data_IF_025552104857
#
_entry.id   IF_025552104857
#
_cell.length_a   1.000
_cell.length_b   1.000
_cell.length_c   1.000
_cell.angle_alpha   90.00
_cell.angle_beta   90.00
_cell.angle_gamma   90.00
#
_symmetry.space_group_name_H-M   'P 1'
#
loop_
_entity.id
_entity.type
_entity.pdbx_description
1 polymer ?
#
# COMPACT_ATOMS: atom_id res chain seq x y z
N UNK A 1 -5.48 30.06 0.15
CA UNK A 1 -5.07 28.22 0.20
C UNK A 1 -6.47 27.53 1.25
N UNK A 2 -6.35 26.55 0.69
CA UNK A 2 -6.91 25.64 0.75
C UNK A 2 -6.92 24.93 2.01
N UNK A 3 -7.29 24.65 3.01
CA UNK A 3 -6.86 23.52 3.67
C UNK A 3 -7.23 22.32 3.36
N UNK A 4 -6.72 21.19 4.25
CA UNK A 4 -7.11 20.06 3.71
C UNK A 4 -9.02 19.92 3.71
N UNK A 5 -9.55 19.33 2.54
CA UNK A 5 -10.49 19.20 2.46
C UNK A 5 -11.34 18.49 3.53
N UNK A 6 -12.35 19.11 4.27
CA UNK A 6 -13.28 18.89 5.40
C UNK A 6 -13.96 17.13 4.78
N UNK A 7 -14.08 16.12 5.51
CA UNK A 7 -14.51 14.80 4.88
C UNK A 7 -16.50 15.48 6.03
N UNK A 8 -17.26 14.81 4.97
CA UNK A 8 -18.54 14.49 5.77
C UNK A 8 -18.49 13.21 7.11
N UNK A 9 -19.13 13.31 7.33
CA UNK A 9 -19.48 11.96 8.68
C UNK A 9 -19.70 11.23 7.82
N UNK A 10 -20.53 10.54 6.95
CA UNK A 10 -20.70 9.78 6.31
C UNK A 10 -19.25 9.04 5.75
N UNK A 11 -18.19 10.35 4.62
CA UNK A 11 -17.16 9.45 4.09
C UNK A 11 -16.36 9.48 5.07
N UNK A 12 -16.19 9.81 6.66
CA UNK A 12 -15.23 9.76 7.59
C UNK A 12 -15.77 7.84 7.88
N UNK A 13 -17.51 7.94 8.40
CA UNK A 13 -17.79 6.36 8.43
C UNK A 13 -17.37 5.67 7.61
N UNK A 14 -17.22 5.73 5.86
CA UNK A 14 -16.67 5.04 4.71
C UNK A 14 -15.45 4.61 5.19
N UNK A 15 -14.72 5.81 5.74
CA UNK A 15 -13.00 5.03 5.79
C UNK A 15 -12.92 4.45 6.84
N UNK A 16 -13.15 4.88 7.78
CA UNK A 16 -13.16 3.62 9.48
C UNK A 16 -13.45 2.69 8.67
N UNK A 17 -14.89 2.49 8.15
CA UNK A 17 -15.23 1.06 7.92
C UNK A 17 -14.56 0.30 6.76
N UNK A 18 -13.99 1.22 5.81
CA UNK A 18 -13.50 0.38 5.21
C UNK A 18 -11.72 -0.23 5.18
N UNK A 19 -11.55 0.91 6.43
CA UNK A 19 -9.89 -0.27 6.61
C UNK A 19 -9.95 -1.06 8.34
N UNK A 20 -11.39 -0.52 8.83
CA UNK A 20 -11.80 -1.54 9.54
C UNK A 20 -12.05 -2.73 9.39
N UNK A 21 -13.74 -2.62 10.11
CA UNK A 21 -14.97 -3.62 9.97
C UNK A 21 -14.73 -4.55 8.84
N UNK A 22 -15.01 -3.07 7.85
CA UNK A 22 -14.90 -4.01 6.32
C UNK A 22 -14.09 -4.91 5.73
N UNK A 23 -12.64 -4.40 5.99
CA UNK A 23 -11.42 -5.11 5.73
C UNK A 23 -11.33 -5.03 4.18
N UNK A 24 -11.26 -3.67 3.71
CA UNK A 24 -11.20 -3.84 1.92
C UNK A 24 -12.51 -4.26 1.50
N UNK A 25 -13.68 -4.49 1.71
CA UNK A 25 -15.10 -4.65 1.05
C UNK A 25 -15.55 -3.05 0.83
N UNK A 26 -15.51 -2.94 -0.45
CA UNK A 26 -16.13 -1.02 -0.39
C UNK A 26 -17.37 -1.55 -0.39
N UNK A 27 -18.02 -2.24 -1.05
CA UNK A 27 -19.49 -2.03 -1.18
C UNK A 27 -19.96 -2.54 0.97
N UNK A 28 -19.46 -3.31 1.55
CA UNK A 28 -20.13 -3.40 2.97
C UNK A 28 -19.70 -2.13 3.74
N UNK A 29 -18.57 -1.46 3.18
CA UNK A 29 -17.84 -0.30 3.26
C UNK A 29 -19.19 1.06 3.71
N UNK A 30 -19.78 0.79 2.73
CA UNK A 30 -20.34 1.63 2.05
C UNK A 30 -22.03 1.78 3.32
N UNK A 31 -22.27 0.36 3.20
CA UNK A 31 -23.50 0.66 3.84
C UNK A 31 -23.54 0.16 5.38
N UNK A 32 -22.20 0.15 5.72
CA UNK A 32 -22.14 0.32 6.91
C UNK A 32 -22.47 2.15 7.59
N UNK A 33 -21.55 2.50 6.47
CA UNK A 33 -21.79 4.32 6.72
C UNK A 33 -22.70 5.18 6.14
N UNK A 34 -23.47 4.53 5.91
CA UNK A 34 -25.21 4.67 5.53
C UNK A 34 -25.42 5.01 4.28
N UNK A 35 -24.50 4.61 3.03
CA UNK A 35 -24.65 4.90 1.91
C UNK A 35 -25.96 4.17 1.06
N UNK A 36 -26.50 4.60 0.14
CA UNK A 36 -27.96 4.18 -0.30
C UNK A 36 -27.36 2.75 -1.32
N UNK A 37 -28.26 1.17 -1.64
CA UNK A 37 -28.01 0.35 -2.23
C UNK A 37 -27.21 0.96 -3.38
N UNK A 38 -28.25 2.25 -4.04
CA UNK A 38 -28.27 3.05 -5.10
C UNK A 38 -27.16 3.52 -5.61
N UNK A 39 -26.05 4.14 -4.94
CA UNK A 39 -25.19 4.52 -4.91
C UNK A 39 -23.99 3.68 -5.35
N UNK A 40 -23.28 4.50 -6.52
CA UNK A 40 -22.36 3.32 -7.23
C UNK A 40 -21.07 3.76 -6.06
N UNK A 41 -20.57 2.90 -6.74
CA UNK A 41 -19.21 2.39 -5.43
C UNK A 41 -18.35 3.71 -6.05
N UNK A 42 -18.13 3.99 -7.30
CA UNK A 42 -17.58 5.34 -8.10
C UNK A 42 -17.18 6.66 -7.07
N UNK A 43 -18.99 6.52 -6.99
CA UNK A 43 -19.85 7.85 -6.54
C UNK A 43 -18.79 8.02 -5.15
N UNK A 44 -18.97 7.23 -4.33
CA UNK A 44 -18.54 7.13 -2.93
C UNK A 44 -17.21 7.48 -2.88
N UNK A 45 -16.41 6.66 -3.69
CA UNK A 45 -14.69 6.87 -3.62
C UNK A 45 -14.40 7.91 -4.82
N UNK A 46 -15.09 8.57 -5.34
CA UNK A 46 -14.09 9.49 -6.30
C UNK A 46 -13.66 10.88 -5.41
N UNK A 47 -14.65 11.32 -4.69
CA UNK A 47 -14.41 12.35 -4.06
C UNK A 47 -13.40 12.15 -2.61
N UNK A 48 -13.41 11.01 -2.35
CA UNK A 48 -12.06 11.07 -1.49
C UNK A 48 -11.11 9.68 -2.02
N UNK A 49 -10.91 9.44 -3.04
CA UNK A 49 -9.95 8.67 -3.56
C UNK A 49 -8.45 8.88 -2.69
N UNK A 50 -7.39 10.12 -2.83
CA UNK A 50 -6.95 10.53 -2.16
C UNK A 50 -6.76 10.16 -0.73
N UNK A 51 -7.67 10.39 0.22
CA UNK A 51 -7.59 10.35 1.27
C UNK A 51 -7.60 8.86 1.59
N UNK A 52 -8.30 8.34 0.58
CA UNK A 52 -7.83 6.28 0.91
C UNK A 52 -6.99 5.98 0.44
N UNK A 53 -5.91 6.83 -0.25
CA UNK A 53 -4.39 6.41 -0.41
C UNK A 53 -3.56 6.76 0.68
N UNK A 54 -3.99 7.90 1.31
CA UNK A 54 -3.15 8.65 2.34
C UNK A 54 -3.54 7.74 3.56
N UNK A 55 -4.21 6.74 3.95
CA UNK A 55 -4.62 5.96 5.09
C UNK A 55 -4.49 4.87 4.75
N UNK A 56 -4.68 4.11 3.87
CA UNK A 56 -3.68 2.65 3.32
C UNK A 56 -2.08 3.27 3.40
N UNK A 57 -1.28 4.18 3.08
CA UNK A 57 -0.26 4.39 3.09
C UNK A 57 -0.03 4.48 4.32
N UNK A 58 -1.15 4.82 5.25
CA UNK A 58 -0.33 5.22 6.80
C UNK A 58 -0.43 3.83 7.64
N UNK A 59 -1.30 2.81 6.89
CA UNK A 59 -1.24 1.96 7.77
C UNK A 59 -0.31 0.65 6.88
N UNK A 60 0.27 0.71 6.26
CA UNK A 60 1.40 0.41 5.19
C UNK A 60 2.62 0.41 6.78
N UNK A 61 2.75 1.79 6.73
CA UNK A 61 3.70 2.68 7.68
C UNK A 61 3.73 2.02 8.85
N UNK A 62 2.60 1.71 9.27
CA UNK A 62 2.09 1.12 10.94
C UNK A 62 2.49 -0.05 10.74
N UNK A 63 2.17 -0.98 9.87
CA UNK A 63 2.60 -2.16 10.31
C UNK A 63 4.23 -2.84 9.66
N UNK A 64 4.97 -1.59 9.03
CA UNK A 64 6.34 -1.91 9.03
C UNK A 64 6.74 -2.65 10.11
N UNK A 65 7.26 -2.15 11.43
CA UNK A 65 7.79 -2.75 12.27
C UNK A 65 7.34 -4.46 12.39
N UNK A 66 6.20 -4.29 12.33
CA UNK A 66 5.26 -5.74 12.79
C UNK A 66 6.31 -7.10 11.52
N UNK A 67 6.42 -6.10 10.45
CA UNK A 67 7.22 -7.07 9.36
C UNK A 67 8.55 -7.27 9.70
N UNK A 68 9.31 -6.43 9.81
CA UNK A 68 10.34 -6.65 10.31
C UNK A 68 10.69 -7.60 11.88
N UNK A 69 9.76 -7.53 12.41
CA UNK A 69 9.63 -8.38 13.81
C UNK A 69 9.16 -9.60 13.34
N UNK A 70 8.42 -9.81 12.40
CA UNK A 70 8.37 -11.23 11.31
C UNK A 70 9.44 -11.67 10.87
N UNK A 71 10.27 -10.92 10.53
CA UNK A 71 11.34 -11.49 9.17
C UNK A 71 12.27 -12.01 10.60
N UNK A 72 12.51 -11.15 11.45
CA UNK A 72 13.52 -11.56 12.73
C UNK A 72 12.84 -12.96 13.40
N UNK A 73 11.94 -13.31 13.55
CA UNK A 73 11.13 -14.30 14.15
C UNK A 73 11.36 -15.45 13.15
N UNK A 74 11.58 -15.16 11.88
CA UNK A 74 11.94 -16.50 11.08
C UNK A 74 13.06 -16.57 11.30
N UNK A 75 14.35 -15.72 11.74
CA UNK A 75 15.76 -15.76 11.49
C UNK A 75 15.86 -16.73 12.36
N UNK A 76 15.26 -16.32 14.20
CA UNK A 76 14.97 -17.08 15.05
C UNK A 76 15.17 -18.86 14.58
N UNK A 77 14.00 -18.90 14.11
CA UNK A 77 13.33 -19.92 13.99
C UNK A 77 12.92 -20.21 12.56
N UNK A 78 13.64 -20.45 11.34
CA UNK A 78 13.09 -20.64 10.23
C UNK A 78 12.61 -22.11 10.00
N UNK A 79 12.72 -22.54 10.88
CA UNK A 79 11.73 -24.17 10.52
C UNK A 79 10.30 -24.30 10.95
N UNK A 80 10.27 -22.86 11.81
CA UNK A 80 8.72 -22.50 11.95
C UNK A 80 7.69 -22.78 11.16
N UNK A 81 6.59 -23.50 10.85
CA UNK A 81 5.32 -23.76 9.86
C UNK A 81 5.09 -22.19 9.52
N UNK A 82 4.88 -22.43 8.07
CA UNK A 82 4.41 -21.12 7.72
C UNK A 82 5.73 -19.89 7.38
N UNK A 83 6.59 -20.18 8.00
CA UNK A 83 8.33 -19.34 7.86
C UNK A 83 8.17 -18.73 6.70
N UNK A 84 8.51 -19.55 5.91
CA UNK A 84 8.30 -18.97 4.24
C UNK A 84 7.16 -17.73 4.04
N UNK A 85 5.81 -18.05 4.37
CA UNK A 85 5.04 -17.20 3.73
C UNK A 85 5.11 -16.05 4.69
N UNK A 86 5.18 -16.56 5.79
CA UNK A 86 5.14 -15.10 6.86
C UNK A 86 6.57 -13.86 6.28
N UNK A 87 8.00 -14.24 5.69
CA UNK A 87 8.94 -13.95 4.86
C UNK A 87 8.24 -13.21 3.99
N UNK A 88 7.44 -13.58 2.86
CA UNK A 88 6.97 -13.23 1.79
C UNK A 88 6.08 -11.88 1.99
N UNK A 89 5.22 -12.44 3.16
CA UNK A 89 3.60 -11.22 3.15
C UNK A 89 4.88 -9.78 3.60
N UNK A 90 5.88 -10.16 4.83
CA UNK A 90 6.91 -9.32 5.48
C UNK A 90 7.59 -8.58 4.67
N UNK A 91 7.71 -8.89 3.83
CA UNK A 91 8.92 -8.68 2.10
C UNK A 91 7.96 -7.69 1.65
N UNK A 92 6.72 -7.90 1.46
CA UNK A 92 5.64 -7.21 0.58
C UNK A 92 5.22 -5.94 1.18
N UNK A 93 4.81 -6.32 2.57
CA UNK A 93 5.16 -4.87 3.60
C UNK A 93 5.95 -4.00 3.35
N UNK A 94 7.43 -4.23 3.54
CA UNK A 94 8.44 -3.77 3.56
C UNK A 94 9.10 -2.44 2.40
N UNK A 95 8.45 -3.56 0.89
CA UNK A 95 8.94 -3.09 -0.04
C UNK A 95 7.37 -1.73 -0.08
N UNK A 96 6.40 -2.07 0.01
CA UNK A 96 5.75 -0.69 -0.10
C UNK A 96 5.57 0.07 0.92
N UNK A 97 6.31 -0.13 1.58
CA UNK A 97 6.29 1.23 2.67
C UNK A 97 7.41 1.64 2.75
N UNK A 98 8.16 1.26 1.74
CA UNK A 98 9.53 1.95 1.22
C UNK A 98 10.80 1.90 2.47
N UNK A 99 10.24 0.87 3.26
CA UNK A 99 11.30 0.74 4.19
C UNK A 99 12.98 0.32 3.53
N UNK A 100 12.46 -0.85 2.35
CA UNK A 100 13.33 -1.31 1.77
C UNK A 100 13.94 -0.59 0.83
N UNK A 101 15.17 -1.03 0.54
CA UNK A 101 15.80 0.05 -0.81
C UNK A 101 15.48 -0.46 -1.80
N UNK A 102 14.77 0.00 -3.19
CA UNK A 102 14.62 -0.49 -4.08
C UNK A 102 15.85 -0.30 -4.95
N UNK A 103 16.14 -1.06 -5.73
CA UNK A 103 17.29 -1.07 -6.75
C UNK A 103 17.10 -0.73 -8.01
N UNK A 104 16.72 0.30 -8.34
CA UNK A 104 16.48 1.83 -9.17
C UNK A 104 17.78 1.87 -9.46
N UNK A 105 18.68 2.32 -10.80
CA UNK A 105 19.47 3.25 -11.66
C UNK A 105 18.99 4.16 -11.85
N UNK A 106 19.05 5.20 -11.24
CA UNK A 106 19.07 6.79 -12.52
C UNK A 106 19.90 6.84 -13.36
N UNK A 107 19.80 7.03 -14.27
CA UNK A 107 20.64 7.57 -15.71
C UNK A 107 20.20 9.05 -16.13
N UNK A 108 21.10 9.74 -16.15
CA UNK A 108 20.80 11.36 -16.11
C UNK A 108 21.58 11.01 -17.84
N UNK A 109 20.51 11.12 -18.51
CA UNK A 109 21.46 11.36 -20.32
C UNK A 109 21.65 12.66 -20.84
N UNK A 110 22.38 12.60 -21.91
CA UNK A 110 22.89 13.45 -22.04
C UNK A 110 22.44 14.71 -21.70
N UNK A 111 21.31 15.21 -22.30
CA UNK A 111 20.06 16.44 -22.32
C UNK A 111 19.61 16.74 -20.71
N UNK A 112 20.44 15.88 -20.22
CA UNK A 112 19.78 15.96 -18.47
C UNK A 112 17.94 15.06 -18.45
N UNK A 113 18.35 14.42 -18.60
CA UNK A 113 16.95 13.65 -18.89
C UNK A 113 17.21 12.45 -17.78
N UNK A 114 16.15 11.91 -16.96
CA UNK A 114 16.44 10.57 -16.29
C UNK A 114 16.04 9.21 -16.94
N UNK A 115 16.80 8.17 -16.57
CA UNK A 115 16.21 6.86 -17.17
C UNK A 115 16.13 6.12 -15.35
N UNK A 116 15.27 5.39 -15.72
CA UNK A 116 14.99 4.49 -14.57
C UNK A 116 15.16 2.97 -15.17
N UNK A 117 16.77 2.58 -14.82
CA UNK A 117 16.83 1.12 -15.38
C UNK A 117 16.16 0.05 -14.25
N UNK A 118 15.53 -1.12 -15.26
CA UNK A 118 15.07 -2.38 -13.81
C UNK A 118 16.26 -2.56 -13.55
N UNK A 119 16.21 -2.68 -12.00
CA UNK A 119 17.02 -3.62 -11.38
C UNK A 119 18.05 -4.91 -12.09
N UNK A 120 16.96 -5.67 -12.79
CA UNK A 120 17.76 -6.49 -13.17
C UNK A 120 17.58 -7.09 -14.55
N UNK A 121 18.46 -7.00 -15.24
CA UNK A 121 18.07 -7.05 -16.29
C UNK A 121 18.64 -8.29 -16.83
N UNK A 122 18.42 -8.80 -16.68
CA UNK A 122 18.86 -9.71 -17.14
C UNK A 122 19.33 -10.04 -18.47
N UNK A 123 19.01 -9.90 -18.87
CA UNK A 123 19.46 -10.38 -19.72
C UNK A 123 19.70 -10.37 -20.51
N UNK A 124 18.84 -9.73 -20.19
CA UNK A 124 19.06 -9.79 -21.01
C UNK A 124 19.06 -9.25 -21.69
N UNK A 125 19.49 -9.06 -21.01
CA UNK A 125 19.67 -8.25 -21.89
C UNK A 125 20.26 -7.90 -22.23
N UNK A 126 20.28 -8.58 -22.48
CA UNK A 126 21.00 -7.89 -22.86
C UNK A 126 21.19 -7.78 -23.34
N UNK A 127 21.84 -7.59 -23.26
CA UNK A 127 22.28 -7.33 -23.45
C UNK A 127 22.56 -7.20 -23.78
N UNK A 128 21.94 -7.59 -23.76
CA UNK A 128 22.68 -7.24 -24.12
C UNK A 128 23.21 -6.96 -24.54
#
# INVERSE_FOLDING_TARGET
>A
MDGPKKLTDRQEAFLDALLGEAQGNVRQAMRIAGYSDATRINEAIAPIKDEIVDRASMMLASNAPKAVLGIIGVLDDPSAMGARNAVAAAREVLDRSGLVKKEQVEVKGPEGGVFILPPKKSEEDGLG
#
